data_IF_637438146635
#
_entry.id   IF_637438146635
#
_cell.length_a   1.000
_cell.length_b   1.000
_cell.length_c   1.000
_cell.angle_alpha   90.00
_cell.angle_beta   90.00
_cell.angle_gamma   90.00
#
_symmetry.space_group_name_H-M   'P 1'
#
loop_
_entity.id
_entity.type
_entity.pdbx_description
1 polymer ?
#
# COMPACT_ATOMS: atom_id res chain seq x y z
N UNK A 1 26.29 0.09 -35.88
CA UNK A 1 25.54 0.43 -34.86
C UNK A 1 23.99 -0.63 -34.32
N UNK A 2 23.68 -0.66 -35.73
CA UNK A 2 22.61 -1.57 -35.87
C UNK A 2 22.92 -3.23 -34.91
N UNK A 3 23.80 -3.38 -35.93
CA UNK A 3 24.34 -4.99 -35.70
C UNK A 3 24.85 -4.86 -33.98
N UNK A 4 24.73 -4.25 -33.25
CA UNK A 4 24.75 -4.35 -31.57
C UNK A 4 23.71 -4.53 -31.00
N UNK A 5 22.55 -3.65 -31.54
CA UNK A 5 21.05 -3.85 -31.47
C UNK A 5 20.56 -4.85 -31.73
N UNK A 6 20.77 -5.64 -33.01
CA UNK A 6 20.66 -6.36 -32.97
C UNK A 6 21.25 -7.97 -32.01
N UNK A 7 22.25 -8.09 -31.72
CA UNK A 7 22.49 -9.07 -31.08
C UNK A 7 22.56 -8.38 -29.20
N UNK A 8 21.76 -7.61 -29.24
CA UNK A 8 21.10 -7.47 -27.49
C UNK A 8 19.65 -7.97 -27.96
N UNK A 9 19.37 -7.53 -28.82
CA UNK A 9 17.76 -7.91 -28.74
C UNK A 9 17.85 -9.39 -28.42
N UNK A 10 19.00 -10.25 -29.18
CA UNK A 10 19.10 -12.00 -29.33
C UNK A 10 19.17 -12.49 -27.66
N UNK A 11 20.26 -11.76 -27.48
CA UNK A 11 20.75 -12.03 -25.92
C UNK A 11 19.54 -11.57 -24.86
N UNK A 12 18.45 -10.61 -25.47
CA UNK A 12 17.62 -10.04 -24.23
C UNK A 12 16.35 -11.28 -24.75
N UNK A 13 16.08 -11.69 -25.78
CA UNK A 13 15.07 -12.87 -25.95
C UNK A 13 15.61 -13.88 -25.32
N UNK A 14 16.81 -14.70 -25.47
CA UNK A 14 17.46 -15.88 -25.01
C UNK A 14 17.41 -15.62 -23.38
N UNK A 15 16.90 -14.30 -22.59
CA UNK A 15 17.16 -13.92 -21.37
C UNK A 15 15.81 -14.29 -20.57
N UNK A 16 14.84 -14.19 -21.39
CA UNK A 16 13.34 -13.98 -21.24
C UNK A 16 12.91 -15.52 -21.60
N UNK A 17 13.23 -16.04 -22.46
CA UNK A 17 13.32 -17.64 -22.66
C UNK A 17 13.50 -18.38 -21.08
N UNK A 18 14.99 -17.93 -20.71
CA UNK A 18 15.59 -18.81 -19.69
C UNK A 18 14.65 -18.14 -18.64
N UNK A 19 14.50 -17.17 -17.95
CA UNK A 19 13.54 -16.79 -17.07
C UNK A 19 12.15 -17.59 -17.22
N UNK A 20 11.35 -17.28 -18.17
CA UNK A 20 10.34 -18.39 -18.79
C UNK A 20 10.25 -19.48 -18.19
N UNK A 21 11.54 -20.38 -18.61
CA UNK A 21 11.98 -21.60 -17.94
C UNK A 21 12.30 -22.04 -16.54
N UNK A 22 12.60 -21.23 -15.82
CA UNK A 22 13.04 -21.33 -14.31
C UNK A 22 11.53 -21.07 -13.78
N UNK A 23 10.96 -19.62 -13.96
CA UNK A 23 9.98 -19.69 -13.43
C UNK A 23 8.56 -20.68 -13.34
N UNK A 24 8.32 -21.61 -14.94
CA UNK A 24 8.18 -22.42 -15.34
C UNK A 24 8.14 -23.77 -14.48
N UNK A 25 9.61 -24.65 -14.40
CA UNK A 25 10.06 -24.90 -13.49
C UNK A 25 10.09 -25.24 -11.86
N UNK A 26 9.13 -24.02 -11.13
CA UNK A 26 9.36 -23.94 -9.86
C UNK A 26 7.33 -23.38 -9.49
N UNK A 27 6.92 -22.96 -10.54
CA UNK A 27 5.23 -23.36 -11.02
C UNK A 27 5.12 -23.48 -9.70
N UNK A 28 4.50 -24.57 -9.43
CA UNK A 28 4.04 -25.50 -7.82
C UNK A 28 4.64 -24.57 -7.14
N UNK A 29 5.81 -24.53 -6.71
CA UNK A 29 6.62 -24.33 -5.39
C UNK A 29 6.05 -22.95 -5.24
N UNK A 30 6.19 -21.68 -5.96
CA UNK A 30 5.80 -20.56 -6.03
C UNK A 30 4.43 -19.72 -5.62
N UNK A 31 3.55 -20.70 -6.57
CA UNK A 31 1.72 -20.86 -6.18
C UNK A 31 1.43 -21.42 -4.29
N UNK A 32 2.09 -22.44 -3.87
CA UNK A 32 2.40 -22.77 -2.83
C UNK A 32 3.08 -21.70 -1.79
N UNK A 33 4.10 -21.15 -2.12
CA UNK A 33 4.51 -19.76 -1.28
C UNK A 33 3.83 -18.32 -1.24
N UNK A 34 2.67 -18.32 -2.74
CA UNK A 34 1.88 -17.19 -2.65
C UNK A 34 0.76 -17.82 -1.67
N UNK A 35 0.00 -19.06 -1.55
CA UNK A 35 -0.90 -19.16 -0.94
C UNK A 35 -0.33 -18.65 0.91
N UNK A 36 0.56 -19.64 0.91
CA UNK A 36 0.96 -18.90 2.86
C UNK A 36 1.41 -17.86 2.51
N UNK A 37 1.84 -16.95 1.93
CA UNK A 37 2.13 -15.27 1.91
C UNK A 37 0.80 -14.64 2.30
N UNK A 38 -0.54 -15.58 1.40
CA UNK A 38 -1.58 -14.71 1.71
C UNK A 38 -1.87 -14.83 2.89
N UNK A 39 -1.99 -16.03 3.37
CA UNK A 39 -2.60 -16.45 4.84
C UNK A 39 -1.96 -16.29 5.65
N UNK A 40 -0.69 -16.03 5.58
CA UNK A 40 0.11 -15.03 6.73
C UNK A 40 -0.06 -13.93 7.29
N UNK A 41 -0.40 -13.33 5.84
CA UNK A 41 -0.93 -11.89 6.23
C UNK A 41 -2.11 -11.55 6.78
N UNK A 42 -3.30 -12.42 6.31
CA UNK A 42 -4.33 -12.18 6.99
C UNK A 42 -4.55 -12.76 8.40
N UNK A 43 -3.48 -13.86 8.89
CA UNK A 43 -3.15 -13.66 10.31
C UNK A 43 -2.52 -13.02 11.01
N UNK A 44 -1.55 -11.91 10.58
CA UNK A 44 -0.92 -11.08 11.09
C UNK A 44 -1.44 -9.49 10.75
N UNK A 45 -1.91 -9.47 10.07
CA UNK A 45 -2.73 -8.24 9.53
C UNK A 45 -3.72 -8.72 9.18
N UNK A 46 -4.07 -8.71 10.59
CA UNK A 46 -6.20 -8.79 10.43
C UNK A 46 -6.87 -7.64 10.10
N UNK A 47 -7.29 -7.57 9.27
CA UNK A 47 -8.10 -5.98 8.78
C UNK A 47 -9.29 -5.95 9.68
N UNK A 48 -8.44 -5.24 11.24
CA UNK A 48 -9.39 -4.52 12.05
C UNK A 48 -10.04 -3.43 11.20
N UNK A 49 -11.61 -4.11 11.26
CA UNK A 49 -12.42 -3.16 11.16
C UNK A 49 -12.11 -2.03 12.04
N UNK A 50 -11.05 -1.15 11.67
CA UNK A 50 -11.34 0.12 12.23
C UNK A 50 -12.31 1.03 11.61
N UNK A 51 -13.61 0.47 12.18
CA UNK A 51 -14.53 1.60 11.97
C UNK A 51 -13.75 2.76 12.76
N UNK A 52 -13.35 3.63 12.56
CA UNK A 52 -13.10 4.89 13.48
C UNK A 52 -13.87 5.05 14.15
N UNK A 53 -12.94 5.09 15.83
CA UNK A 53 -14.16 5.11 16.72
C UNK A 53 -15.39 5.94 16.43
N UNK A 54 -16.59 5.95 16.85
CA UNK A 54 -17.71 7.07 17.07
C UNK A 54 -17.24 8.37 16.73
N UNK A 55 -16.44 8.78 17.53
CA UNK A 55 -16.01 9.89 17.84
C UNK A 55 -15.16 10.10 16.66
N UNK A 56 -14.78 9.96 15.59
CA UNK A 56 -14.12 10.12 14.76
C UNK A 56 -14.79 11.34 13.96
N UNK A 57 -14.19 12.56 14.57
CA UNK A 57 -15.14 13.88 13.64
C UNK A 57 -14.42 13.57 12.08
N UNK A 58 -14.68 13.85 11.37
CA UNK A 58 -14.10 14.20 9.73
C UNK A 58 -13.40 15.70 10.20
N UNK A 59 -12.14 15.61 9.46
CA UNK A 59 -11.42 17.09 9.30
C UNK A 59 -12.17 17.89 8.77
N UNK A 60 -12.48 19.38 9.27
CA UNK A 60 -13.76 20.08 8.57
C UNK A 60 -12.79 20.17 7.23
N UNK A 61 -12.98 20.29 6.39
CA UNK A 61 -12.49 21.11 4.91
C UNK A 61 -12.72 22.33 5.23
N UNK A 62 -11.42 23.10 5.47
CA UNK A 62 -11.36 24.68 5.29
C UNK A 62 -11.40 25.58 4.08
N UNK A 63 -13.11 25.61 3.46
CA UNK A 63 -13.53 26.14 2.45
C UNK A 63 -13.27 27.65 2.79
N UNK A 64 -12.65 28.09 3.80
CA UNK A 64 -12.40 29.24 4.02
C UNK A 64 -11.25 30.00 3.33
N UNK A 65 -11.62 31.01 2.34
CA UNK A 65 -10.48 31.67 1.23
C UNK A 65 -9.80 33.28 2.95
N UNK A 66 -9.45 32.81 3.89
CA UNK A 66 -9.08 34.05 4.90
C UNK A 66 -7.78 33.21 5.44
N UNK A 67 -6.46 34.91 6.38
CA UNK A 67 -5.50 34.45 6.30
C UNK A 67 -5.04 33.21 7.46
N UNK A 68 -6.43 32.51 8.31
CA UNK A 68 -6.08 31.70 9.13
C UNK A 68 -6.76 29.98 8.95
N UNK A 69 -5.90 29.64 7.96
CA UNK A 69 -6.06 28.03 7.50
C UNK A 69 -5.59 27.28 8.35
N UNK A 70 -5.56 27.19 10.01
CA UNK A 70 -5.10 26.72 10.52
C UNK A 70 -5.66 25.67 11.93
N UNK A 71 -6.69 24.82 10.76
CA UNK A 71 -7.50 23.71 12.23
C UNK A 71 -6.46 22.44 11.68
N UNK A 72 -5.90 21.92 12.84
CA UNK A 72 -5.57 20.73 13.09
C UNK A 72 -6.15 20.33 14.71
N UNK A 73 -6.94 19.59 13.91
CA UNK A 73 -7.67 19.08 15.51
C UNK A 73 -7.08 17.38 15.94
N UNK A 74 -6.22 17.15 16.58
CA UNK A 74 -5.43 16.11 17.04
C UNK A 74 -5.94 15.53 18.75
N UNK A 75 -6.71 14.74 18.19
CA UNK A 75 -7.53 14.05 19.26
C UNK A 75 -7.14 12.99 19.65
N UNK A 76 -6.58 12.78 21.21
CA UNK A 76 -6.01 11.86 21.85
C UNK A 76 -6.71 11.09 22.35
N UNK A 77 -6.60 10.17 22.74
CA UNK A 77 -7.67 8.78 23.54
C UNK A 77 -7.93 8.82 24.07
N UNK A 78 -7.59 9.84 25.34
CA UNK A 78 -8.16 10.09 26.81
C UNK A 78 -7.70 11.51 26.96
N UNK A 79 -8.82 12.60 27.14
CA UNK A 79 -8.45 13.67 27.33
C UNK A 79 -9.72 14.66 27.28
N UNK A 80 -10.28 14.98 28.68
CA UNK A 80 -12.01 15.45 28.98
C UNK A 80 -12.26 16.54 28.04
N UNK A 81 -13.61 16.75 27.47
CA UNK A 81 -13.81 17.73 26.48
C UNK A 81 -13.69 19.42 27.51
N UNK A 82 -13.29 20.30 26.71
CA UNK A 82 -12.73 21.40 27.84
C UNK A 82 -13.85 22.20 26.55
N UNK A 83 -15.11 22.36 27.58
CA UNK A 83 -16.19 23.23 26.44
C UNK A 83 -15.56 24.23 27.72
N UNK A 84 -15.20 25.35 26.07
CA UNK A 84 -15.20 26.79 26.24
C UNK A 84 -16.34 27.46 25.81
N UNK A 85 -16.84 28.48 27.03
CA UNK A 85 -17.93 29.04 26.86
C UNK A 85 -17.62 30.24 26.05
N UNK A 86 -18.42 30.58 24.80
CA UNK A 86 -18.05 31.70 24.12
C UNK A 86 -19.07 32.01 23.35
#
# INVERSE_FOLDING_TARGET
MLERVLQNQEKSDASMRNMTEVVGSHTASIQKLEMQMRDLSKEQNPKQNRTLPSDTVANPRGNGSGPTSHIMAITTRSGKVLHGDW
#
